data_IF_180808712679
#
_entry.id   IF_180808712679
#
_cell.length_a   1.000
_cell.length_b   1.000
_cell.length_c   1.000
_cell.angle_alpha   90.00
_cell.angle_beta   90.00
_cell.angle_gamma   90.00
#
_symmetry.space_group_name_H-M   'P 1'
#
loop_
_entity.id
_entity.type
_entity.pdbx_description
1 polymer ?
#
# COMPACT_ATOMS: atom_id res chain seq x y z
N UNK A 1 25.41 14.10 -24.71
CA UNK A 1 24.74 13.39 -23.88
C UNK A 1 23.30 13.99 -23.65
N UNK A 2 22.39 12.72 -24.40
CA UNK A 2 21.12 13.18 -24.49
C UNK A 2 20.40 14.01 -22.93
N UNK A 3 19.62 14.81 -22.59
CA UNK A 3 19.42 14.98 -21.54
C UNK A 3 17.97 14.41 -22.24
N UNK A 4 17.59 13.46 -21.34
CA UNK A 4 16.32 12.43 -21.25
C UNK A 4 15.01 13.30 -21.32
N UNK A 5 14.41 13.12 -22.39
CA UNK A 5 12.82 13.58 -22.34
C UNK A 5 12.62 13.84 -21.10
N UNK A 6 11.82 14.28 -20.16
CA UNK A 6 10.99 13.55 -19.40
C UNK A 6 9.18 14.23 -19.80
N UNK A 7 8.15 13.62 -19.99
CA UNK A 7 6.80 13.29 -20.19
C UNK A 7 6.35 14.52 -19.60
N UNK A 8 5.49 15.42 -19.91
CA UNK A 8 4.53 16.34 -19.47
C UNK A 8 3.98 16.44 -18.38
N UNK A 9 3.47 14.78 -18.53
CA UNK A 9 2.37 14.06 -17.35
C UNK A 9 3.18 14.26 -15.78
N UNK A 10 4.77 14.03 -16.24
CA UNK A 10 5.37 13.59 -14.74
C UNK A 10 6.25 15.06 -14.85
N UNK A 11 6.26 15.83 -15.34
CA UNK A 11 6.23 17.55 -14.93
C UNK A 11 5.82 17.95 -14.34
N UNK A 12 4.07 17.89 -14.93
CA UNK A 12 3.23 18.50 -13.91
C UNK A 12 2.66 18.01 -12.39
N UNK A 13 2.78 16.45 -12.50
CA UNK A 13 2.50 16.06 -11.57
C UNK A 13 3.72 16.44 -10.77
N UNK A 14 4.74 16.17 -10.60
CA UNK A 14 6.48 17.15 -9.81
C UNK A 14 5.74 18.46 -9.55
N UNK A 15 5.45 19.08 -10.38
CA UNK A 15 5.49 21.01 -9.63
C UNK A 15 4.00 20.83 -8.86
N UNK A 16 3.12 19.86 -9.41
CA UNK A 16 2.15 19.77 -8.21
C UNK A 16 2.33 19.39 -6.75
N UNK A 17 3.21 18.41 -6.71
CA UNK A 17 3.63 17.52 -5.40
C UNK A 17 4.90 18.40 -4.55
N UNK A 18 5.52 19.35 -5.50
CA UNK A 18 6.59 19.66 -4.75
C UNK A 18 6.32 19.97 -3.09
N UNK A 19 5.66 20.73 -2.76
CA UNK A 19 5.58 21.12 -1.62
C UNK A 19 5.26 20.28 -0.47
N UNK A 20 4.25 19.37 -1.10
CA UNK A 20 4.61 18.18 0.15
C UNK A 20 5.93 17.30 -0.18
N UNK A 21 6.63 16.93 -1.18
CA UNK A 21 7.68 16.18 -1.80
C UNK A 21 8.64 17.31 -0.47
N UNK A 22 8.99 18.42 -0.46
CA UNK A 22 9.51 19.12 0.35
C UNK A 22 9.55 18.74 1.73
N UNK A 23 8.63 19.38 2.22
CA UNK A 23 7.55 19.23 3.53
C UNK A 23 8.95 17.80 3.81
N UNK A 24 7.85 16.31 3.42
CA UNK A 24 8.12 14.77 3.33
C UNK A 24 9.81 14.87 3.67
N UNK A 25 10.14 14.94 2.76
CA UNK A 25 11.55 15.24 2.96
C UNK A 25 12.47 15.86 3.77
N UNK A 26 12.54 17.36 4.19
CA UNK A 26 12.90 17.83 5.64
C UNK A 26 11.75 17.23 7.21
N UNK A 27 10.71 16.41 7.06
CA UNK A 27 10.73 15.95 8.27
C UNK A 27 11.03 14.24 8.11
N UNK A 28 10.59 13.41 7.09
CA UNK A 28 10.51 12.20 7.27
C UNK A 28 12.62 11.64 7.19
N UNK A 29 12.99 12.55 6.37
CA UNK A 29 14.61 12.52 6.32
C UNK A 29 15.45 13.01 6.74
N UNK A 30 14.95 14.48 7.28
CA UNK A 30 15.43 15.09 7.96
C UNK A 30 15.49 14.86 9.68
N UNK A 31 15.56 15.99 10.01
CA UNK A 31 15.46 16.09 11.97
C UNK A 31 14.33 16.03 12.66
N UNK A 32 13.21 14.96 12.06
CA UNK A 32 11.83 15.02 11.93
C UNK A 32 11.26 15.85 12.44
N UNK A 33 9.69 15.85 13.26
CA UNK A 33 8.47 16.93 14.15
C UNK A 33 9.52 16.62 15.33
N UNK A 34 10.38 18.21 15.60
CA UNK A 34 10.96 17.81 17.02
C UNK A 34 10.28 17.70 17.93
N UNK A 35 11.26 17.48 18.93
CA UNK A 35 10.65 16.52 20.37
C UNK A 35 8.79 16.54 20.88
N UNK A 36 8.76 18.17 20.98
CA UNK A 36 7.77 19.00 21.16
C UNK A 36 6.16 18.84 20.29
N UNK A 37 6.69 18.41 19.00
CA UNK A 37 6.04 18.64 18.09
C UNK A 37 4.89 17.31 17.96
N UNK A 38 3.60 17.77 17.88
CA UNK A 38 2.28 17.02 17.69
C UNK A 38 2.57 16.11 15.90
N UNK A 39 2.60 15.14 15.86
CA UNK A 39 2.72 14.32 14.88
C UNK A 39 0.91 14.58 13.83
N UNK A 40 0.90 15.04 13.04
CA UNK A 40 -0.49 15.14 12.20
C UNK A 40 -0.46 14.80 11.04
N UNK A 41 0.56 14.22 10.68
CA UNK A 41 0.53 14.22 9.54
C UNK A 41 -0.63 12.84 9.12
N UNK A 42 -0.76 12.84 7.75
CA UNK A 42 -1.70 11.78 7.11
C UNK A 42 -1.28 10.77 6.76
N UNK A 43 -1.41 9.41 6.94
CA UNK A 43 -0.83 8.24 6.52
C UNK A 43 0.64 7.66 7.23
N UNK A 44 0.61 8.24 8.27
CA UNK A 44 1.41 8.07 9.17
C UNK A 44 0.34 6.96 10.65
N UNK A 45 0.65 5.79 10.38
CA UNK A 45 0.07 5.15 11.62
C UNK A 45 0.18 5.42 12.70
N UNK A 46 -0.92 5.74 13.61
CA UNK A 46 -0.44 6.03 15.32
C UNK A 46 -1.33 4.48 15.81
N UNK A 47 -1.54 3.85 15.33
CA UNK A 47 -1.99 2.78 15.81
C UNK A 47 -1.08 1.67 15.98
N UNK A 48 -0.78 0.61 16.76
CA UNK A 48 -0.10 -0.83 16.24
C UNK A 48 -0.87 -1.48 15.33
N UNK A 49 -0.37 -2.33 14.24
CA UNK A 49 -1.41 -3.27 13.44
C UNK A 49 -1.64 -4.17 14.35
N UNK A 50 -2.94 -4.68 13.80
CA UNK A 50 -4.14 -5.38 14.23
C UNK A 50 -3.03 -7.15 14.51
N UNK A 51 -3.28 -7.59 15.82
CA UNK A 51 -2.31 -8.50 16.58
C UNK A 51 -2.63 -9.89 15.59
N UNK A 52 -3.95 -9.93 14.54
CA UNK A 52 -4.38 -11.09 13.83
C UNK A 52 -3.66 -10.83 12.03
N UNK A 53 -3.55 -9.40 11.89
CA UNK A 53 -2.60 -9.87 10.61
C UNK A 53 -1.19 -10.17 11.23
N UNK A 54 -0.46 -9.38 12.24
CA UNK A 54 1.10 -9.96 12.56
C UNK A 54 0.72 -11.17 12.51
N UNK A 55 -0.16 -12.29 13.07
CA UNK A 55 0.61 -13.60 13.22
C UNK A 55 0.23 -14.23 12.10
N UNK A 56 -1.05 -13.62 11.22
CA UNK A 56 -0.96 -14.29 10.22
C UNK A 56 -0.11 -14.41 8.68
N UNK A 57 0.73 -13.12 8.82
CA UNK A 57 2.18 -13.29 8.27
C UNK A 57 3.40 -13.98 8.78
N UNK A 58 3.28 -14.47 10.50
CA UNK A 58 4.30 -14.90 10.94
C UNK A 58 4.15 -16.48 10.47
N UNK A 59 2.84 -16.66 10.28
CA UNK A 59 1.98 -18.28 9.89
C UNK A 59 2.61 -18.69 9.25
N UNK A 60 2.69 -17.85 7.74
CA UNK A 60 2.76 -18.15 6.46
C UNK A 60 4.16 -17.63 5.59
N UNK A 61 5.29 -16.99 6.47
CA UNK A 61 6.39 -16.49 5.81
C UNK A 61 7.56 -17.24 5.46
N UNK A 62 6.92 -18.71 6.24
CA UNK A 62 8.35 -19.75 6.37
C UNK A 62 7.64 -20.23 4.72
N UNK A 63 8.39 -21.08 3.67
CA UNK A 63 7.90 -21.47 2.83
C UNK A 63 7.73 -22.94 2.46
N UNK A 64 6.89 -23.35 2.19
CA UNK A 64 6.45 -24.65 2.22
C UNK A 64 7.08 -25.99 0.98
N UNK A 65 7.02 -24.97 0.09
CA UNK A 65 7.58 -25.37 -1.15
C UNK A 65 8.37 -24.52 -2.47
N UNK A 66 8.92 -24.96 -3.13
CA UNK A 66 9.61 -24.16 -4.15
C UNK A 66 8.67 -22.68 -4.70
N UNK A 67 7.40 -22.87 -5.26
CA UNK A 67 6.92 -21.99 -5.74
C UNK A 67 6.22 -21.04 -4.60
N UNK A 68 6.63 -21.04 -3.48
CA UNK A 68 5.92 -20.33 -2.25
C UNK A 68 5.85 -18.46 -2.59
N UNK A 69 7.09 -18.30 -3.15
CA UNK A 69 7.34 -17.04 -3.39
C UNK A 69 7.63 -16.80 -4.77
N UNK A 70 6.99 -17.87 -5.95
CA UNK A 70 7.24 -17.19 -7.19
C UNK A 70 5.04 -16.72 -7.56
N UNK A 71 5.52 -16.19 -9.05
CA UNK A 71 4.61 -15.74 -9.31
C UNK A 71 3.26 -16.30 -9.33
N UNK A 72 2.15 -15.36 -8.65
CA UNK A 72 0.88 -15.92 -8.45
C UNK A 72 -0.07 -15.18 -9.58
N UNK A 73 -0.30 -15.67 -10.56
CA UNK A 73 -1.14 -14.93 -11.69
C UNK A 73 -2.62 -14.48 -11.12
N UNK A 74 -3.34 -15.23 -10.53
CA UNK A 74 -4.48 -14.76 -9.61
C UNK A 74 -4.84 -15.70 -8.64
N UNK A 75 -4.57 -14.97 -6.74
CA UNK A 75 -4.66 -16.24 -5.85
C UNK A 75 -5.84 -16.19 -5.75
N UNK A 76 -6.44 -17.09 -6.14
CA UNK A 76 -7.99 -17.42 -5.53
C UNK A 76 -8.34 -17.36 -4.46
N UNK A 77 -7.75 -17.55 -3.96
CA UNK A 77 -8.25 -17.49 -1.96
C UNK A 77 -8.10 -16.90 -1.32
N UNK A 78 -7.30 -15.47 -1.82
CA UNK A 78 -7.18 -13.82 -1.72
C UNK A 78 -8.65 -13.17 -2.16
N UNK A 79 -8.68 -13.90 -3.64
CA UNK A 79 -9.92 -12.68 -3.99
C UNK A 79 -11.48 -13.65 -3.38
N UNK A 80 -11.33 -14.96 -3.26
CA UNK A 80 -12.79 -15.71 -2.55
C UNK A 80 -12.59 -15.18 -1.13
N UNK A 81 -11.53 -14.29 -0.32
CA UNK A 81 -11.32 -14.02 0.73
C UNK A 81 -11.91 -12.76 1.12
N UNK A 82 -11.56 -12.18 0.16
CA UNK A 82 -11.63 -10.58 0.17
C UNK A 82 -13.25 -10.59 -0.23
N UNK A 83 -13.83 -11.23 -1.22
CA UNK A 83 -14.82 -11.06 -2.11
C UNK A 83 -16.07 -11.74 -0.42
N UNK A 84 -15.91 -12.38 0.49
CA UNK A 84 -16.68 -12.69 1.45
C UNK A 84 -16.41 -12.02 2.42
N UNK A 85 -15.09 -11.18 3.10
CA UNK A 85 -15.33 -10.33 4.05
C UNK A 85 -16.42 -8.72 3.47
N UNK A 86 -16.12 -8.44 2.15
CA UNK A 86 -16.89 -7.38 1.62
C UNK A 86 -17.98 -7.18 2.17
N UNK A 87 -18.49 -8.52 1.32
CA UNK A 87 -19.80 -9.29 1.25
C UNK A 87 -20.87 -9.24 2.97
N UNK A 88 -19.91 -9.37 3.86
CA UNK A 88 -20.26 -9.25 5.09
C UNK A 88 -20.34 -7.73 5.49
N UNK A 89 -19.64 -7.00 5.31
CA UNK A 89 -19.09 -6.10 5.80
C UNK A 89 -19.99 -4.88 4.91
N UNK A 90 -20.92 -5.15 4.07
CA UNK A 90 -20.93 -4.16 2.81
C UNK A 90 -22.81 -4.54 2.83
N UNK A 91 -22.64 -6.22 3.17
CA UNK A 91 -24.25 -6.66 3.30
C UNK A 91 -24.59 -6.06 1.46
N UNK A 92 -24.06 -6.85 1.08
CA UNK A 92 -24.18 -6.91 -0.73
C UNK A 92 -23.34 -7.80 -1.50
N UNK A 93 -23.62 -8.51 -2.32
CA UNK A 93 -22.94 -10.15 -2.95
C UNK A 93 -21.76 -9.77 -3.83
N UNK A 94 -20.69 -9.71 -3.29
CA UNK A 94 -19.60 -9.75 -3.95
C UNK A 94 -19.06 -10.94 -4.68
N UNK A 95 -18.87 -11.11 -5.27
CA UNK A 95 -18.29 -12.20 -6.75
C UNK A 95 -16.59 -12.37 -6.48
N UNK A 96 -15.92 -13.32 -6.27
CA UNK A 96 -14.35 -13.30 -6.65
C UNK A 96 -13.78 -12.98 -8.27
N UNK A 97 -15.22 -12.79 -8.75
CA UNK A 97 -14.49 -11.95 -10.58
C UNK A 97 -14.89 -10.71 -10.28
N UNK A 98 -15.62 -10.08 -9.35
CA UNK A 98 -15.47 -8.40 -8.69
C UNK A 98 -14.32 -7.92 -8.32
N UNK A 99 -13.63 -8.85 -7.88
CA UNK A 99 -11.87 -8.85 -7.38
C UNK A 99 -10.49 -8.83 -7.86
N UNK A 100 -9.96 -7.55 -8.02
CA UNK A 100 -8.48 -7.67 -8.88
C UNK A 100 -7.81 -6.99 -7.25
N UNK A 101 -6.88 -8.13 -7.60
CA UNK A 101 -5.74 -7.73 -6.10
C UNK A 101 -4.71 -6.87 -7.19
N UNK A 102 -4.20 -6.29 -6.86
CA UNK A 102 -3.11 -5.35 -7.22
C UNK A 102 -2.02 -5.16 -5.70
N UNK A 103 -0.89 -4.59 -6.17
CA UNK A 103 -0.06 -4.69 -5.13
C UNK A 103 -0.32 -3.47 -4.04
N UNK A 104 -0.80 -2.55 -4.07
CA UNK A 104 -1.70 -1.60 -3.15
C UNK A 104 -3.01 -0.94 -3.55
N UNK A 105 -3.70 -0.24 -2.86
CA UNK A 105 -4.79 0.60 -3.01
C UNK A 105 -5.18 1.36 -3.99
N UNK A 106 -3.68 2.13 -4.67
CA UNK A 106 -3.19 3.51 -5.21
C UNK A 106 -3.25 3.03 -6.89
N UNK A 107 -2.86 1.59 -6.92
CA UNK A 107 -2.81 1.58 -8.84
C UNK A 107 -4.23 1.50 -9.30
N UNK A 108 -4.16 2.37 -9.71
CA UNK A 108 -5.54 3.12 -10.97
C UNK A 108 -4.55 3.77 -12.36
#
# INVERSE_FOLDING_TARGET
MPIATVSSRMLAVTEEMRTVMDFARNVLEGDGLGPDACDFMFGNPQEMPLRGFVDALIRHVEPRDVHWFGYKKYDALARETVARSLSQARNRDYKPDDIAITAEGSAR
#
